data_IF_119255785425
#
_entry.id   IF_119255785425
#
_cell.length_a   1.000
_cell.length_b   1.000
_cell.length_c   1.000
_cell.angle_alpha   90.00
_cell.angle_beta   90.00
_cell.angle_gamma   90.00
#
_symmetry.space_group_name_H-M   'P 1'
#
loop_
_entity.id
_entity.type
_entity.pdbx_description
1 polymer ?
#
# COMPACT_ATOMS: atom_id res chain seq x y z
N UNK A 1 -24.42 -25.85 70.68
CA UNK A 1 -25.08 -26.09 69.15
C UNK A 1 -24.41 -25.38 68.47
N UNK A 2 -23.57 -25.58 67.77
CA UNK A 2 -22.75 -25.76 66.42
C UNK A 2 -22.69 -24.25 66.14
N UNK A 3 -21.17 -23.78 65.67
CA UNK A 3 -20.53 -22.15 65.13
C UNK A 3 -20.46 -22.95 63.99
N UNK A 4 -21.21 -22.22 62.78
CA UNK A 4 -20.90 -22.26 61.26
C UNK A 4 -20.04 -21.17 60.55
N UNK A 5 -18.53 -21.33 60.21
CA UNK A 5 -17.82 -20.96 60.22
C UNK A 5 -17.71 -21.59 58.01
N UNK A 6 -18.26 -20.22 57.55
CA UNK A 6 -18.14 -19.84 55.80
C UNK A 6 -17.36 -19.57 55.73
N UNK A 7 -15.67 -20.30 55.15
CA UNK A 7 -14.86 -19.58 54.28
C UNK A 7 -15.20 -19.90 53.20
N UNK A 8 -15.56 -18.76 52.11
CA UNK A 8 -15.16 -18.02 51.24
C UNK A 8 -14.27 -18.11 50.52
N UNK A 9 -13.89 -19.29 49.63
CA UNK A 9 -12.64 -19.42 49.00
C UNK A 9 -13.17 -18.57 47.62
N UNK A 10 -11.87 -17.54 47.68
CA UNK A 10 -12.36 -16.52 46.29
C UNK A 10 -11.14 -17.56 45.09
N UNK A 11 -11.98 -18.16 44.25
CA UNK A 11 -11.21 -18.37 43.11
C UNK A 11 -10.78 -17.57 42.27
N UNK A 12 -9.40 -16.85 42.15
CA UNK A 12 -9.13 -16.02 41.46
C UNK A 12 -8.56 -16.47 39.81
N UNK A 13 -9.51 -16.61 38.96
CA UNK A 13 -9.26 -16.79 37.77
C UNK A 13 -8.01 -16.16 37.17
N UNK A 14 -7.32 -16.59 37.26
CA UNK A 14 -5.94 -16.15 36.16
C UNK A 14 -6.32 -16.40 35.04
N UNK A 15 -7.18 -15.37 34.34
CA UNK A 15 -7.08 -15.35 32.75
C UNK A 15 -5.56 -15.34 32.27
N UNK A 16 -5.39 -16.40 31.45
CA UNK A 16 -3.91 -16.12 30.49
C UNK A 16 -4.01 -14.81 29.91
N UNK A 17 -3.15 -13.85 30.52
CA UNK A 17 -3.63 -12.33 29.23
C UNK A 17 -2.28 -13.51 28.26
N UNK A 18 -1.62 -13.66 27.31
CA UNK A 18 -1.06 -13.76 26.90
C UNK A 18 0.06 -12.71 26.90
N UNK A 19 0.89 -11.69 27.74
CA UNK A 19 2.17 -10.74 27.50
C UNK A 19 2.62 -11.29 26.84
N UNK A 20 2.63 -10.24 25.79
CA UNK A 20 3.90 -10.77 24.38
C UNK A 20 5.25 -9.94 25.29
N UNK A 21 5.81 -10.93 24.84
CA UNK A 21 7.33 -10.80 25.44
C UNK A 21 7.88 -9.80 24.76
N UNK A 22 8.21 -8.74 25.92
CA UNK A 22 8.98 -7.61 25.91
C UNK A 22 10.22 -7.80 25.67
N UNK A 23 11.04 -6.89 24.89
CA UNK A 23 12.18 -6.54 24.49
C UNK A 23 12.84 -5.69 25.19
N UNK A 24 14.54 -5.47 25.73
CA UNK A 24 14.93 -4.56 25.65
C UNK A 24 15.56 -3.49 24.60
N UNK A 25 15.60 -2.28 24.59
CA UNK A 25 16.53 -1.47 23.99
C UNK A 25 16.66 -0.39 24.82
N UNK A 26 18.12 -0.73 25.13
CA UNK A 26 19.02 -0.19 26.03
C UNK A 26 18.21 -0.09 27.36
N UNK A 27 17.60 0.47 28.41
CA UNK A 27 16.63 0.85 29.85
C UNK A 27 15.15 0.48 28.97
N UNK A 28 14.62 0.55 28.13
CA UNK A 28 13.70 0.55 27.57
C UNK A 28 12.79 -0.73 27.25
N UNK A 29 12.02 -1.20 27.65
CA UNK A 29 11.29 -2.19 27.29
C UNK A 29 10.06 -1.64 26.29
N UNK A 30 9.64 -3.02 25.62
CA UNK A 30 9.19 -2.26 24.01
C UNK A 30 8.69 -3.90 23.37
N UNK A 31 7.52 -3.53 23.17
CA UNK A 31 6.82 -4.54 22.01
C UNK A 31 7.51 -5.03 20.74
N UNK A 32 7.94 -5.82 20.25
CA UNK A 32 8.32 -6.44 18.95
C UNK A 32 7.44 -6.20 17.82
N UNK A 33 6.30 -6.56 18.55
CA UNK A 33 5.11 -6.46 17.04
C UNK A 33 4.86 -4.69 16.73
N UNK A 34 5.33 -3.84 17.39
CA UNK A 34 4.88 -2.09 17.02
C UNK A 34 6.12 -1.28 17.01
N UNK A 35 7.33 -1.99 17.26
CA UNK A 35 8.66 -1.05 17.18
C UNK A 35 9.81 -2.37 16.86
N UNK A 36 10.95 -1.60 16.43
CA UNK A 36 12.12 -2.36 16.28
C UNK A 36 12.96 -1.57 16.97
N UNK A 37 14.79 -2.15 17.95
CA UNK A 37 15.62 -1.62 18.47
C UNK A 37 16.03 -1.31 17.37
N UNK A 38 17.17 -0.21 17.36
CA UNK A 38 18.37 -0.14 16.30
C UNK A 38 19.22 0.29 17.18
N UNK A 39 20.73 -0.49 17.47
CA UNK A 39 21.98 -0.43 18.60
C UNK A 39 21.92 -0.25 19.67
N UNK A 40 20.77 -0.86 20.34
CA UNK A 40 20.57 -1.13 21.40
C UNK A 40 20.11 0.04 22.36
N UNK A 41 19.62 1.43 21.23
CA UNK A 41 19.41 2.69 21.99
C UNK A 41 18.33 3.27 21.39
N UNK A 42 17.59 3.08 20.10
CA UNK A 42 16.94 3.61 19.72
C UNK A 42 15.30 2.95 18.80
N UNK A 43 14.33 3.37 19.26
CA UNK A 43 13.04 2.69 18.95
C UNK A 43 12.51 3.32 17.84
N UNK A 44 12.22 2.54 16.81
CA UNK A 44 11.62 3.07 15.63
C UNK A 44 10.42 2.31 15.64
N UNK A 45 9.45 2.62 14.97
CA UNK A 45 7.81 2.44 14.86
C UNK A 45 7.91 1.15 14.02
N UNK A 46 6.96 0.13 13.68
CA UNK A 46 6.82 -0.61 12.65
C UNK A 46 5.29 0.01 12.51
N UNK A 47 5.52 0.83 10.72
CA UNK A 47 4.20 1.66 10.11
C UNK A 47 3.86 0.99 9.11
N UNK A 48 2.51 0.41 8.56
CA UNK A 48 2.49 -0.61 7.45
C UNK A 48 3.19 -1.72 7.09
N UNK A 49 3.37 -2.57 8.21
CA UNK A 49 4.33 -3.59 8.71
C UNK A 49 6.00 -3.59 8.07
N UNK A 50 6.15 -2.21 7.66
CA UNK A 50 7.45 -1.90 7.66
C UNK A 50 8.12 -1.73 9.25
N UNK A 51 8.98 -1.83 9.50
CA UNK A 51 10.02 -1.89 10.13
C UNK A 51 10.89 -1.01 10.46
N UNK A 52 10.33 0.62 10.55
CA UNK A 52 11.26 1.81 10.16
C UNK A 52 12.48 1.95 10.16
N UNK A 53 13.49 2.19 9.61
CA UNK A 53 15.02 2.17 9.66
C UNK A 53 15.55 3.46 10.14
N UNK A 54 16.80 3.78 10.78
CA UNK A 54 17.19 4.88 11.81
C UNK A 54 18.44 5.15 11.31
N UNK A 55 18.14 6.67 11.29
CA UNK A 55 19.75 7.41 10.43
C UNK A 55 19.36 8.73 11.35
N UNK A 56 20.58 8.80 11.83
CA UNK A 56 21.03 10.65 12.82
C UNK A 56 19.68 10.61 13.57
N UNK A 57 19.40 10.13 14.55
CA UNK A 57 18.26 10.10 15.75
C UNK A 57 17.13 10.64 14.90
N UNK A 58 17.02 9.77 13.62
CA UNK A 58 15.64 9.64 12.90
C UNK A 58 14.85 8.37 12.36
N UNK A 59 13.92 7.98 12.57
CA UNK A 59 13.19 7.21 11.80
C UNK A 59 13.01 7.22 10.54
N UNK A 60 13.16 6.77 9.48
CA UNK A 60 12.34 6.92 8.45
C UNK A 60 12.11 5.70 7.41
N UNK A 61 11.58 5.79 6.67
CA UNK A 61 10.87 4.46 5.40
C UNK A 61 11.93 4.77 4.34
N UNK A 62 12.06 3.19 4.29
CA UNK A 62 12.97 2.83 3.07
C UNK A 62 12.24 2.66 1.65
N UNK A 63 10.97 3.19 1.71
CA UNK A 63 9.64 3.27 0.78
C UNK A 63 10.23 4.88 -0.14
N UNK A 64 10.88 5.59 0.92
CA UNK A 64 11.03 7.13 0.32
C UNK A 64 12.40 7.67 0.59
N UNK A 65 13.24 7.21 1.67
CA UNK A 65 14.12 7.65 1.64
C UNK A 65 15.79 6.69 1.79
N UNK A 66 16.55 7.07 1.73
CA UNK A 66 17.69 6.58 2.02
C UNK A 66 18.51 7.13 3.11
N UNK A 67 19.56 6.08 4.08
CA UNK A 67 20.49 7.03 4.77
C UNK A 67 22.06 6.58 4.36
N UNK A 68 22.84 7.49 3.88
CA UNK A 68 23.81 7.44 3.70
C UNK A 68 25.25 8.30 4.62
N UNK A 69 25.88 7.88 4.92
CA UNK A 69 26.72 8.25 5.62
C UNK A 69 26.31 9.53 6.99
N UNK A 70 25.15 8.53 7.68
CA UNK A 70 24.45 9.96 8.45
C UNK A 70 23.37 11.03 8.02
N UNK A 71 23.56 11.30 6.81
CA UNK A 71 22.91 11.79 5.95
C UNK A 71 21.52 11.02 5.43
N UNK A 72 20.13 11.37 5.71
CA UNK A 72 19.18 11.27 5.16
C UNK A 72 18.72 12.11 3.86
N UNK A 73 18.65 11.17 2.79
CA UNK A 73 18.17 11.90 1.79
C UNK A 73 16.57 11.39 1.00
N UNK A 74 15.91 11.48 0.58
CA UNK A 74 15.14 10.84 -0.56
C UNK A 74 15.53 9.88 -1.62
N UNK A 75 15.09 9.11 -1.89
CA UNK A 75 15.52 8.62 -3.35
C UNK A 75 15.50 9.40 -4.41
N UNK A 76 16.35 8.61 -5.65
CA UNK A 76 15.73 9.38 -6.83
C UNK A 76 14.14 8.93 -7.34
N UNK A 77 13.46 10.06 -7.97
CA UNK A 77 12.34 10.21 -8.33
C UNK A 77 12.58 8.67 -9.74
N UNK A 78 11.46 7.61 -9.42
CA UNK A 78 11.32 6.71 -11.06
C UNK A 78 10.67 7.52 -11.64
N UNK A 79 11.49 7.41 -12.61
CA UNK A 79 10.80 8.08 -14.25
C UNK A 79 11.37 7.53 -15.29
N UNK A 80 10.90 7.15 -16.37
CA UNK A 80 11.31 7.15 -17.80
C UNK A 80 11.50 5.72 -18.18
N UNK A 81 10.73 5.10 -17.46
CA UNK A 81 10.45 3.22 -17.42
C UNK A 81 9.19 3.02 -17.19
N UNK A 82 8.31 2.13 -17.58
CA UNK A 82 7.12 1.12 -17.10
C UNK A 82 7.42 0.64 -15.74
N UNK A 83 6.72 0.66 -14.76
CA UNK A 83 6.79 -0.28 -13.70
C UNK A 83 5.44 -0.78 -13.05
N UNK A 84 5.41 -2.13 -11.93
CA UNK A 84 4.55 -2.51 -11.46
C UNK A 84 4.53 -2.23 -10.14
N UNK A 85 3.47 -2.54 -9.13
CA UNK A 85 3.68 -2.33 -7.71
C UNK A 85 2.81 -3.64 -7.03
N UNK A 86 3.52 -4.03 -6.26
CA UNK A 86 3.31 -4.77 -5.05
C UNK A 86 3.44 -4.15 -3.97
N UNK A 87 2.02 -5.13 -3.07
CA UNK A 87 1.93 -5.08 -1.27
C UNK A 87 3.35 -5.21 -0.87
N UNK A 88 3.10 -4.61 -0.16
CA UNK A 88 4.41 -4.33 0.76
C UNK A 88 4.05 -4.21 2.66
N UNK A 89 3.05 -5.41 3.25
CA UNK A 89 3.28 -5.96 4.64
C UNK A 89 2.84 -7.12 5.27
N UNK A 90 3.99 -7.47 5.96
CA UNK A 90 4.30 -9.25 5.94
C UNK A 90 3.44 -9.70 7.03
N UNK A 91 2.79 -9.01 7.70
CA UNK A 91 1.30 -9.43 8.66
C UNK A 91 0.06 -9.81 7.61
N UNK A 92 0.24 -9.00 6.36
CA UNK A 92 -0.89 -8.97 5.78
C UNK A 92 -1.13 -10.61 4.75
N UNK A 93 -2.11 -11.41 4.37
CA UNK A 93 -1.70 -12.23 3.46
C UNK A 93 -1.95 -12.55 2.12
N UNK A 94 -1.83 -10.46 1.45
CA UNK A 94 -1.66 -10.10 0.34
C UNK A 94 -0.22 -9.64 0.35
N UNK A 95 0.59 -9.76 1.07
CA UNK A 95 2.33 -9.82 1.02
C UNK A 95 2.78 -10.01 -0.28
N UNK A 96 3.52 -9.03 -0.98
CA UNK A 96 3.92 -9.14 -2.26
C UNK A 96 3.29 -9.68 -3.56
N UNK A 97 1.58 -9.83 -2.98
CA UNK A 97 0.82 -9.52 -4.47
C UNK A 97 0.75 -8.36 -5.42
N UNK A 98 0.09 -8.79 -5.83
CA UNK A 98 0.17 -6.92 -7.49
C UNK A 98 -0.97 -6.54 -7.01
N UNK A 99 -0.47 -5.16 -7.40
CA UNK A 99 -1.76 -4.08 -7.51
C UNK A 99 -2.34 -4.14 -8.83
N UNK A 100 -3.40 -4.57 -9.27
CA UNK A 100 -4.28 -4.85 -10.40
C UNK A 100 -5.60 -3.47 -11.06
N UNK A 101 -5.08 -3.44 -12.24
CA UNK A 101 -6.27 -2.91 -12.90
C UNK A 101 -7.53 -3.62 -13.37
N UNK A 102 -8.54 -3.67 -12.69
CA UNK A 102 -10.06 -3.93 -13.27
C UNK A 102 -11.20 -3.31 -13.13
N UNK A 103 -12.00 -2.96 -14.06
CA UNK A 103 -13.65 -2.44 -13.95
C UNK A 103 -13.09 -0.55 -13.50
N UNK A 104 -12.19 -0.02 -14.31
CA UNK A 104 -11.99 1.64 -13.84
C UNK A 104 -11.17 1.81 -12.48
N UNK A 105 -10.81 0.62 -11.50
CA UNK A 105 -10.54 0.06 -10.27
C UNK A 105 -9.33 0.01 -10.17
N UNK A 106 -8.59 0.66 -9.41
CA UNK A 106 -6.80 -0.39 -8.94
C UNK A 106 -7.18 -1.14 -7.69
N UNK A 107 -7.19 -2.23 -7.68
CA UNK A 107 -7.99 -3.16 -6.68
C UNK A 107 -5.74 -4.40 -6.10
N UNK A 108 -5.79 -4.98 -5.12
CA UNK A 108 -5.10 -5.57 -4.49
C UNK A 108 -4.99 -6.94 -4.42
N UNK A 109 -3.61 -7.50 -4.79
CA UNK A 109 -3.83 -9.30 -5.08
C UNK A 109 -5.34 -9.50 -5.73
N UNK A 110 -5.95 -8.53 -6.91
CA UNK A 110 -7.35 -9.45 -7.82
C UNK A 110 -6.57 -9.54 -9.04
N UNK A 111 -7.25 -9.80 -10.31
CA UNK A 111 -6.46 -10.06 -11.57
C UNK A 111 -6.69 -8.72 -12.42
N UNK A 112 -5.89 -8.66 -13.16
CA UNK A 112 -5.80 -7.54 -14.32
C UNK A 112 -6.64 -7.58 -15.66
N UNK A 113 -7.50 -6.71 -15.96
CA UNK A 113 -8.63 -7.10 -16.46
C UNK A 113 -8.04 -5.93 -17.50
N UNK A 114 -7.88 -6.73 -18.90
CA UNK A 114 -7.13 -5.62 -20.28
C UNK A 114 -8.26 -5.72 -21.51
N UNK A 115 -8.47 -5.57 -22.93
CA UNK A 115 -8.89 -5.46 -23.83
C UNK A 115 -7.73 -5.13 -25.36
N UNK A 116 -7.37 -6.22 -26.06
CA UNK A 116 -6.98 -5.91 -27.18
C UNK A 116 -7.59 -5.80 -28.65
N UNK A 117 -7.94 -5.31 -29.26
CA UNK A 117 -8.93 -5.41 -30.49
C UNK A 117 -8.08 -6.10 -31.85
N UNK A 118 -7.92 -7.33 -31.38
CA UNK A 118 -7.33 -8.35 -32.18
C UNK A 118 -7.00 -7.62 -33.56
N UNK A 119 -8.42 -8.17 -34.22
CA UNK A 119 -8.95 -7.87 -35.62
C UNK A 119 -7.97 -5.82 -36.39
N UNK A 120 -8.20 -5.50 -35.26
CA UNK A 120 -7.42 -4.36 -35.74
C UNK A 120 -6.12 -4.28 -35.94
N UNK A 121 -5.41 -4.83 -34.35
CA UNK A 121 -3.92 -4.51 -34.36
C UNK A 121 -3.14 -5.79 -34.71
N UNK A 122 -3.78 -7.01 -34.48
CA UNK A 122 -3.33 -8.02 -34.14
C UNK A 122 -2.53 -8.35 -33.75
N UNK A 123 -1.03 -8.59 -34.06
CA UNK A 123 0.49 -9.02 -33.35
C UNK A 123 0.59 -7.64 -32.76
N UNK A 124 0.37 -6.69 -32.99
CA UNK A 124 0.33 -5.78 -32.09
C UNK A 124 0.13 -5.50 -30.78
N UNK A 125 -0.58 -6.92 -30.09
CA UNK A 125 -1.74 -6.78 -28.97
C UNK A 125 -0.49 -7.40 -27.70
N UNK A 126 -0.10 -6.39 -26.83
CA UNK A 126 0.55 -6.82 -25.70
C UNK A 126 0.13 -7.81 -24.99
N UNK A 127 0.74 -9.08 -24.20
CA UNK A 127 0.07 -9.72 -23.17
C UNK A 127 -0.79 -9.52 -22.23
N UNK A 128 -1.49 -8.23 -22.23
CA UNK A 128 -2.34 -7.60 -21.09
C UNK A 128 -2.63 -8.79 -19.64
N UNK A 129 -1.74 -9.44 -19.36
CA UNK A 129 -1.84 -9.61 -17.95
C UNK A 129 -1.09 -9.15 -16.37
N UNK A 130 -0.48 -7.86 -16.68
CA UNK A 130 -0.37 -6.82 -15.84
C UNK A 130 -0.54 -5.56 -15.74
N UNK A 131 -0.74 -4.85 -14.63
CA UNK A 131 -0.74 -3.84 -14.17
C UNK A 131 0.65 -3.17 -14.27
N UNK A 132 0.57 -2.15 -15.18
CA UNK A 132 1.92 -1.49 -15.02
C UNK A 132 1.86 0.03 -15.68
N UNK A 133 2.59 0.71 -15.00
CA UNK A 133 2.45 2.51 -14.90
C UNK A 133 3.48 3.09 -15.12
N UNK A 134 3.27 4.13 -15.67
CA UNK A 134 4.32 5.53 -15.51
C UNK A 134 3.86 6.51 -15.15
N UNK A 135 5.16 6.97 -14.13
CA UNK A 135 5.05 8.12 -13.20
C UNK A 135 5.88 9.23 -13.95
N UNK A 136 5.12 10.36 -13.13
CA UNK A 136 5.86 11.63 -13.85
C UNK A 136 5.20 13.06 -13.19
N UNK A 137 6.33 14.23 -13.04
CA UNK A 137 5.42 15.33 -12.03
C UNK A 137 4.18 14.74 -11.42
N UNK A 138 4.50 14.19 -10.25
CA UNK A 138 3.71 13.78 -9.09
C UNK A 138 2.21 12.99 -9.86
N UNK A 139 2.29 12.61 -11.06
CA UNK A 139 1.03 11.81 -11.57
C UNK A 139 1.33 10.54 -11.60
N UNK A 140 0.18 9.96 -12.24
CA UNK A 140 0.67 7.95 -12.73
C UNK A 140 -0.46 8.14 -13.88
N UNK A 141 0.22 7.42 -15.25
CA UNK A 141 -0.34 7.07 -15.97
C UNK A 141 -0.53 5.33 -16.25
N UNK A 142 -1.29 4.62 -16.48
CA UNK A 142 -1.78 3.44 -16.90
C UNK A 142 -0.25 3.07 -18.17
N UNK A 143 0.19 2.07 -18.03
CA UNK A 143 1.53 1.97 -19.06
C UNK A 143 0.21 1.27 -20.78
N UNK A 144 0.11 1.82 -21.15
CA UNK A 144 -1.64 1.28 -22.51
C UNK A 144 -0.51 1.54 -23.73
N UNK A 145 -1.30 0.84 -24.58
CA UNK A 145 -1.29 1.99 -26.21
C UNK A 145 -2.37 2.61 -26.70
N UNK A 146 -3.50 2.15 -26.25
CA UNK A 146 -4.91 3.14 -26.42
C UNK A 146 -4.39 4.57 -26.91
N UNK A 147 -4.48 4.89 -27.88
CA UNK A 147 -5.17 6.44 -28.59
C UNK A 147 -5.53 7.49 -27.20
N UNK A 148 -4.96 8.00 -26.83
CA UNK A 148 -5.04 8.91 -25.43
C UNK A 148 -4.75 8.52 -24.34
N UNK A 149 -4.41 7.30 -23.89
CA UNK A 149 -3.86 6.84 -22.89
C UNK A 149 -4.74 6.33 -21.93
N UNK A 150 -4.72 6.33 -20.78
CA UNK A 150 -5.26 5.99 -19.28
C UNK A 150 -4.87 6.46 -18.37
N UNK A 151 -5.43 7.24 -17.88
CA UNK A 151 -4.68 8.38 -16.33
C UNK A 151 -4.85 7.71 -14.55
N UNK A 152 -4.45 7.25 -14.11
CA UNK A 152 -4.89 6.77 -13.03
C UNK A 152 -4.80 8.39 -12.28
N UNK A 153 -5.74 8.15 -11.12
CA UNK A 153 -6.25 9.43 -10.23
C UNK A 153 -6.75 9.15 -8.67
N UNK A 154 -6.72 9.84 -7.74
CA UNK A 154 -7.42 9.13 -6.68
C UNK A 154 -8.47 10.13 -6.66
N UNK A 155 -9.80 9.18 -6.51
CA UNK A 155 -11.50 9.39 -6.79
C UNK A 155 -11.80 10.40 -5.31
N UNK A 156 -12.65 11.36 -5.53
CA UNK A 156 -13.46 11.94 -4.12
C UNK A 156 -13.77 10.89 -2.81
N UNK A 157 -13.67 9.85 -3.71
CA UNK A 157 -13.85 8.56 -2.25
C UNK A 157 -13.00 8.06 -1.83
N UNK A 158 -11.35 8.67 -2.13
CA UNK A 158 -10.19 7.94 -2.09
C UNK A 158 -9.68 6.88 -2.49
N UNK A 159 -10.55 6.34 -3.43
CA UNK A 159 -10.10 4.93 -4.04
C UNK A 159 -9.32 5.44 -4.95
N UNK A 160 -8.21 4.15 -5.40
CA UNK A 160 -7.57 4.56 -6.75
C UNK A 160 -8.41 4.25 -7.73
N UNK A 161 -8.62 4.93 -9.30
CA UNK A 161 -9.23 4.50 -10.14
C UNK A 161 -8.24 4.99 -11.30
N UNK A 162 -8.66 4.25 -12.65
CA UNK A 162 -8.19 5.14 -13.85
C UNK A 162 -9.85 5.59 -14.95
N UNK A 163 -8.56 6.20 -15.68
CA UNK A 163 -9.87 6.61 -16.74
C UNK A 163 -10.57 5.28 -17.69
N UNK A 164 -11.85 5.54 -17.97
CA UNK A 164 -11.68 4.81 -19.28
C UNK A 164 -11.09 5.12 -20.74
N UNK A 165 -10.70 3.80 -21.38
CA UNK A 165 -10.39 4.42 -22.75
C UNK A 165 -10.72 5.31 -23.67
N UNK A 166 -10.33 5.78 -23.69
CA UNK A 166 -10.94 7.49 -25.29
C UNK A 166 -11.55 8.05 -24.27
N UNK A 167 -11.52 8.35 -23.19
CA UNK A 167 -11.93 9.06 -22.14
C UNK A 167 -11.20 9.87 -21.11
N UNK A 168 -11.63 11.23 -21.11
CA UNK A 168 -10.37 11.92 -20.48
C UNK A 168 -11.73 12.63 -19.07
N UNK A 169 -12.42 11.58 -19.12
CA UNK A 169 -13.53 12.15 -17.97
C UNK A 169 -12.65 11.57 -16.97
N UNK A 170 -12.53 12.42 -15.68
CA UNK A 170 -12.78 12.56 -14.55
C UNK A 170 -13.38 12.85 -13.37
N UNK A 171 -14.16 12.38 -12.69
CA UNK A 171 -15.02 12.89 -11.62
C UNK A 171 -14.38 14.49 -10.80
N UNK A 172 -15.30 14.91 -10.64
CA UNK A 172 -14.80 16.28 -10.05
C UNK A 172 -14.64 16.02 -8.62
N UNK A 173 -13.58 16.48 -7.81
CA UNK A 173 -13.09 16.18 -6.64
C UNK A 173 -12.26 15.64 -6.37
N UNK A 174 -11.71 14.88 -7.62
CA UNK A 174 -10.87 13.90 -7.69
C UNK A 174 -9.04 14.64 -7.85
N UNK A 175 -8.38 13.83 -7.33
CA UNK A 175 -6.36 14.26 -7.42
C UNK A 175 -6.16 13.53 -8.49
N UNK A 176 -5.49 14.35 -9.29
CA UNK A 176 -4.79 13.87 -10.41
C UNK A 176 -2.77 14.01 -10.15
N UNK A 177 -2.51 14.31 -9.17
CA UNK A 177 -0.95 14.66 -8.66
C UNK A 177 -0.97 14.34 -7.43
N UNK A 178 0.16 14.57 -6.42
CA UNK A 178 0.57 14.50 -5.19
C UNK A 178 0.62 12.70 -4.69
N UNK A 179 1.57 12.32 -6.44
CA UNK A 179 2.09 10.75 -6.25
C UNK A 179 3.16 10.91 -6.26
N UNK A 180 3.97 9.87 -5.28
CA UNK A 180 5.81 9.79 -5.51
C UNK A 180 5.90 8.26 -6.04
N UNK A 181 6.60 8.42 -6.94
CA UNK A 181 7.40 6.94 -7.32
C UNK A 181 9.05 7.48 -7.27
N UNK A 182 9.50 6.24 -6.14
CA UNK A 182 10.85 6.36 -5.95
C UNK A 182 11.70 5.12 -5.89
N UNK A 183 12.85 5.34 -6.89
CA UNK A 183 13.72 4.09 -7.25
C UNK A 183 14.45 3.06 -6.53
N UNK A 184 14.43 1.86 -6.20
CA UNK A 184 14.56 1.29 -4.91
C UNK A 184 13.55 1.33 -4.16
N UNK A 185 12.06 2.10 -4.42
CA UNK A 185 11.73 2.05 -3.04
C UNK A 185 9.93 1.99 -3.37
N UNK A 186 9.58 2.94 -3.07
CA UNK A 186 7.43 3.04 -3.49
C UNK A 186 6.98 3.94 -3.76
N UNK A 187 5.81 3.46 -3.99
CA UNK A 187 4.71 4.32 -4.55
C UNK A 187 3.60 4.94 -3.65
N UNK A 188 4.27 6.15 -3.05
CA UNK A 188 3.35 6.89 -2.14
C UNK A 188 2.34 7.56 -2.25
N UNK A 189 1.26 8.04 -1.14
CA UNK A 189 0.40 9.00 -1.37
C UNK A 189 0.86 10.09 -1.11
N UNK A 190 0.83 11.37 -1.37
CA UNK A 190 1.51 12.34 -0.36
C UNK A 190 0.09 13.49 -0.68
N UNK A 191 -0.79 13.09 -1.36
CA UNK A 191 -2.58 13.83 -0.94
C UNK A 191 -3.19 13.37 0.72
N UNK A 192 -2.30 12.71 1.57
CA UNK A 192 -2.82 12.05 2.24
C UNK A 192 -1.96 12.79 3.92
N UNK A 193 -1.49 13.71 3.67
CA UNK A 193 -0.56 14.36 4.95
C UNK A 193 0.57 13.21 5.77
N UNK A 194 0.94 12.02 4.55
CA UNK A 194 1.72 11.14 5.47
C UNK A 194 1.29 9.87 5.97
N UNK A 195 -0.71 9.64 5.87
CA UNK A 195 -1.21 8.58 6.48
C UNK A 195 -1.13 7.30 5.50
N UNK A 196 -0.24 7.93 4.23
CA UNK A 196 0.11 6.93 3.15
C UNK A 196 -1.28 6.01 2.66
N UNK A 197 -0.92 4.22 2.10
CA UNK A 197 -2.30 3.23 1.84
C UNK A 197 -2.48 2.53 2.90
N UNK A 198 -4.18 2.32 2.72
CA UNK A 198 -4.64 0.98 3.01
C UNK A 198 -5.25 -0.09 2.18
N UNK A 199 -4.68 -1.40 2.71
CA UNK A 199 -5.81 -2.22 2.01
C UNK A 199 -7.02 -2.75 2.79
N UNK A 200 -7.77 -2.14 1.80
CA UNK A 200 -9.33 -2.53 2.50
C UNK A 200 -9.88 -4.00 1.90
N UNK A 201 -10.50 -5.32 2.83
CA UNK A 201 -10.55 -6.08 2.43
C UNK A 201 -11.60 -5.98 1.88
N UNK A 202 -12.12 -6.90 0.63
CA UNK A 202 -12.71 -7.06 -0.43
C UNK A 202 -14.62 -7.29 0.98
N UNK A 203 -15.19 -6.58 0.32
CA UNK A 203 -16.80 -6.45 1.27
C UNK A 203 -17.25 -7.78 0.89
N UNK A 204 -17.87 -8.85 1.79
CA UNK A 204 -18.83 -9.54 1.43
C UNK A 204 -20.57 -9.24 0.69
N UNK A 205 -20.55 -7.97 0.79
CA UNK A 205 -21.87 -7.91 0.41
C UNK A 205 -21.79 -7.20 -0.89
N UNK A 206 -22.51 -8.13 -2.56
CA UNK A 206 -22.64 -7.38 -3.75
C UNK A 206 -22.03 -7.70 -4.51
N UNK A 207 -20.93 -9.21 -4.72
CA UNK A 207 -20.30 -9.63 -5.81
C UNK A 207 -18.98 -8.93 -6.17
N UNK A 208 -18.42 -8.35 -5.64
CA UNK A 208 -16.96 -7.89 -5.36
C UNK A 208 -16.06 -9.26 -5.42
N UNK A 209 -15.22 -9.59 -6.28
CA UNK A 209 -14.45 -10.31 -6.23
C UNK A 209 -13.29 -10.33 -4.75
N UNK A 210 -12.58 -11.30 -4.95
CA UNK A 210 -11.70 -11.65 -3.79
C UNK A 210 -10.37 -10.69 -3.49
N UNK A 211 -10.53 -9.19 -4.21
CA UNK A 211 -9.41 -8.63 -4.48
C UNK A 211 -9.65 -7.61 -3.34
N UNK A 212 -8.64 -6.99 -2.58
CA UNK A 212 -8.57 -5.49 -1.86
C UNK A 212 -8.82 -4.34 -2.38
N UNK A 213 -9.65 -3.47 -1.95
CA UNK A 213 -9.40 -1.90 -2.60
C UNK A 213 -8.08 -1.45 -1.90
N UNK A 214 -7.28 -1.04 -2.64
CA UNK A 214 -6.34 0.08 -2.77
C UNK A 214 -7.26 1.46 -2.24
N UNK A 215 -7.00 2.28 -0.83
CA UNK A 215 -7.46 3.32 -0.39
C UNK A 215 -6.19 4.24 -0.03
N UNK A 216 -6.21 5.74 -0.18
CA UNK A 216 -5.68 6.73 0.31
C UNK A 216 -6.10 6.96 1.47
N UNK A 217 -5.26 7.10 2.67
CA UNK A 217 -5.88 7.74 4.37
C UNK A 217 -5.23 8.67 4.14
N UNK A 218 -5.91 9.50 5.09
CA UNK A 218 -5.92 10.44 5.81
C UNK A 218 -7.20 11.23 6.71
N UNK A 219 -6.66 12.08 7.37
CA UNK A 219 -7.46 12.47 8.33
C UNK A 219 -8.81 12.85 8.69
N UNK A 220 -9.12 12.88 7.77
CA UNK A 220 -10.68 12.51 7.55
C UNK A 220 -11.51 11.47 7.44
N UNK A 221 -10.34 10.75 6.78
CA UNK A 221 -11.26 9.12 6.78
C UNK A 221 -10.25 8.07 7.53
N UNK A 222 -9.47 8.43 8.30
CA UNK A 222 -8.97 7.91 9.18
C UNK A 222 -9.74 6.73 9.58
N UNK A 223 -11.04 7.26 10.77
CA UNK A 223 -12.34 6.87 11.40
C UNK A 223 -12.91 5.86 10.68
N UNK A 224 -13.17 6.42 9.25
CA UNK A 224 -14.01 5.18 8.47
C UNK A 224 -13.50 4.23 8.42
N UNK A 225 -12.15 4.13 8.04
CA UNK A 225 -11.16 2.73 7.75
C UNK A 225 -10.54 2.23 8.67
N UNK A 226 -11.35 1.64 9.82
CA UNK A 226 -10.44 1.33 10.75
C UNK A 226 -10.96 -0.16 10.68
N UNK A 227 -11.63 -0.97 9.23
CA UNK A 227 -11.45 -2.22 8.79
C UNK A 227 -10.19 -2.60 7.83
N UNK A 228 -9.51 -1.74 7.59
CA UNK A 228 -8.21 -1.18 6.20
C UNK A 228 -6.59 -1.45 7.18
N UNK A 229 -5.97 -2.13 6.53
CA UNK A 229 -4.71 -2.47 7.44
C UNK A 229 -3.79 -1.74 6.72
N UNK A 230 -3.14 -0.39 7.29
CA UNK A 230 -2.01 0.03 6.40
C UNK A 230 -1.21 -0.52 5.42
N UNK A 231 -0.94 -0.35 4.25
CA UNK A 231 0.27 -1.11 3.37
C UNK A 231 1.03 -0.22 2.75
N UNK A 232 2.53 -0.74 2.17
CA UNK A 232 3.43 0.20 1.32
C UNK A 232 3.21 -0.77 0.26
N UNK A 233 3.30 0.25 -0.76
CA UNK A 233 3.54 -0.38 -2.36
C UNK A 233 5.17 -0.34 -3.19
N UNK A 234 5.43 -1.31 -3.14
CA UNK A 234 6.44 -1.60 -3.72
C UNK A 234 6.83 -1.19 -4.91
N UNK A 235 7.46 -0.57 -5.77
CA UNK A 235 7.88 -0.21 -7.36
C UNK A 235 8.97 -1.62 -7.48
N UNK A 236 8.53 -2.31 -9.16
CA UNK A 236 8.94 -3.30 -9.54
C UNK A 236 9.14 -2.82 -10.92
N UNK A 237 10.53 -2.03 -11.21
CA UNK A 237 10.96 -1.31 -12.67
C UNK A 237 10.90 -2.43 -13.72
N UNK A 238 10.13 -2.16 -14.77
CA UNK A 238 10.34 -2.92 -15.80
C UNK A 238 11.18 -2.80 -16.95
N UNK A 239 11.44 -3.29 -17.94
CA UNK A 239 12.72 -2.77 -18.90
C UNK A 239 11.67 -1.77 -19.97
N UNK A 240 12.46 -0.95 -19.99
CA UNK A 240 11.90 -0.07 -20.94
C UNK A 240 11.04 -0.67 -22.47
N UNK A 241 10.58 -0.12 -22.92
CA UNK A 241 9.52 -0.80 -23.97
C UNK A 241 8.75 -1.41 -23.97
N UNK A 242 8.64 -1.94 -22.80
CA UNK A 242 7.42 -2.76 -22.02
C UNK A 242 6.30 -2.44 -22.25
N UNK A 243 5.13 -2.65 -22.38
CA UNK A 243 3.79 -2.26 -21.82
C UNK A 243 3.02 -3.47 -22.05
N UNK A 244 1.95 -2.86 -20.45
CA UNK A 244 0.99 -3.76 -20.03
C UNK A 244 -0.28 -3.88 -20.43
N UNK A 245 -0.60 -3.04 -21.24
CA UNK A 245 -2.14 -3.50 -22.31
C UNK A 245 -1.76 -2.62 -23.59
N UNK A 246 -3.12 -3.29 -24.09
CA UNK A 246 -3.50 -2.17 -25.41
C UNK A 246 -4.62 -1.18 -24.41
N UNK A 247 -5.68 -2.09 -24.14
CA UNK A 247 -6.08 -0.59 -22.85
C UNK A 247 -6.67 -1.61 -21.47
N UNK A 248 -6.30 -0.86 -20.19
CA UNK A 248 -7.12 -1.45 -19.14
C UNK A 248 -8.80 -1.53 -18.80
N UNK A 249 -9.42 -2.41 -18.88
CA UNK A 249 -10.69 -2.39 -18.48
C UNK A 249 -11.21 -2.63 -17.25
#
# INVERSE_FOLDING_TARGET
MTKFTLIGAALLALGNSAVNALNSCGESQYDPAQYVCWSDQFLCPITAGEPLSFCNGACYSKFMYKCENNVLSLLPAHTGTPFTLTVSNPTLPIDGKPVTASGLHLSLAGNTSTYCPVEVVGAACPPGNITAFFAGNGGLSMDTMVPGGQQAYLGPDWNMHYTQAHSAYIPAGSLTQGFGAYEGGGFVNLNGNGWGWVACPPQASGGGGSAWNLVGRNETNAASLTACTPVNLKINPLPSGTVGAWQYA
#
